data_IF_696180482204
#
_entry.id   IF_696180482204
#
_cell.length_a   1.000
_cell.length_b   1.000
_cell.length_c   1.000
_cell.angle_alpha   90.00
_cell.angle_beta   90.00
_cell.angle_gamma   90.00
#
_symmetry.space_group_name_H-M   'P 1'
#
loop_
_entity.id
_entity.type
_entity.pdbx_description
1 polymer ?
#
# COMPACT_ATOMS: atom_id res chain seq x y z
N UNK A 1 8.67 -15.11 -0.77
CA UNK A 1 8.06 -13.51 0.31
C UNK A 1 8.06 -12.33 -0.48
N UNK A 2 7.24 -10.62 -0.63
CA UNK A 2 7.49 -10.19 -1.99
C UNK A 2 8.96 -9.14 -1.02
N UNK A 3 9.83 -8.74 -1.68
CA UNK A 3 10.23 -7.52 -1.72
C UNK A 3 9.74 -5.86 -1.25
N UNK A 4 10.23 -5.22 -1.08
CA UNK A 4 9.58 -3.59 -0.24
C UNK A 4 9.26 -3.43 -1.00
N UNK A 5 9.99 -3.61 -2.51
CA UNK A 5 9.81 -2.55 -3.64
C UNK A 5 8.06 -3.19 -4.41
N UNK A 6 8.62 -4.84 -4.29
CA UNK A 6 7.24 -5.21 -4.84
C UNK A 6 6.00 -5.06 -3.99
N UNK A 7 6.05 -5.32 -2.73
CA UNK A 7 5.01 -5.09 -1.57
C UNK A 7 4.41 -3.66 -2.26
N UNK A 8 5.29 -2.69 -2.38
CA UNK A 8 4.81 -1.40 -2.86
C UNK A 8 4.45 -1.18 -4.18
N UNK A 9 5.12 -1.94 -5.13
CA UNK A 9 4.33 -1.87 -6.63
C UNK A 9 2.86 -2.40 -6.65
N UNK A 10 2.30 -3.96 -5.38
CA UNK A 10 1.36 -4.24 -5.45
C UNK A 10 0.03 -3.10 -4.49
N UNK A 11 0.70 -2.77 -3.60
CA UNK A 11 -0.28 -1.37 -3.08
C UNK A 11 -0.53 -0.78 -3.88
N UNK A 12 0.09 0.06 -4.55
CA UNK A 12 -0.08 1.00 -5.93
C UNK A 12 -1.37 0.57 -6.66
N UNK A 13 -1.05 -0.54 -7.30
CA UNK A 13 -1.69 -1.32 -8.18
C UNK A 13 -3.37 -1.88 -7.40
N UNK A 14 -3.42 -2.11 -6.14
CA UNK A 14 -4.75 -2.04 -5.46
C UNK A 14 -5.06 -1.03 -5.22
N UNK A 15 -4.42 0.44 -5.18
CA UNK A 15 -5.11 1.40 -4.72
C UNK A 15 -5.68 2.11 -5.69
N UNK A 16 -4.84 1.79 -7.28
CA UNK A 16 -4.99 2.58 -8.29
C UNK A 16 -5.94 1.63 -9.16
N UNK A 17 -6.45 0.32 -8.67
CA UNK A 17 -8.07 0.01 -9.57
C UNK A 17 -8.71 -0.17 -8.69
N UNK A 18 -9.05 0.12 -7.39
CA UNK A 18 -10.06 0.11 -6.43
C UNK A 18 -10.80 1.35 -6.94
N UNK A 19 -11.96 1.47 -6.87
CA UNK A 19 -13.21 2.67 -6.91
C UNK A 19 -13.16 3.27 -5.87
N UNK A 20 -13.10 2.86 -4.32
CA UNK A 20 -13.07 3.55 -3.29
C UNK A 20 -11.61 2.99 -2.59
N UNK A 21 -11.73 4.19 -1.51
CA UNK A 21 -10.29 4.02 -0.78
C UNK A 21 -9.93 2.50 0.08
N UNK A 22 -8.81 2.28 0.21
CA UNK A 22 -8.44 1.11 0.46
C UNK A 22 -8.13 1.02 1.98
N UNK A 23 -8.10 -0.42 2.80
CA UNK A 23 -8.05 0.82 4.16
C UNK A 23 -6.67 -0.42 4.37
N UNK A 24 -5.61 0.56 5.22
CA UNK A 24 -3.89 -0.05 5.88
C UNK A 24 -4.35 -1.53 6.39
N UNK A 25 -5.52 -1.79 7.06
CA UNK A 25 -5.54 -3.00 7.58
C UNK A 25 -5.73 -4.27 6.16
N UNK A 26 -6.97 -3.92 5.35
CA UNK A 26 -6.97 -4.98 4.14
C UNK A 26 -5.89 -5.24 3.67
N UNK A 27 -4.74 -3.77 3.01
CA UNK A 27 -3.75 -3.75 2.39
C UNK A 27 -2.62 -5.16 3.39
N UNK A 28 -2.76 -4.73 4.67
CA UNK A 28 -1.47 -5.13 5.44
C UNK A 28 -1.65 -6.78 5.58
N UNK A 29 -3.50 -7.04 5.34
CA UNK A 29 -3.58 -8.19 5.59
C UNK A 29 -3.31 -8.81 4.22
N UNK A 30 -3.64 -8.56 2.88
CA UNK A 30 -3.40 -9.25 1.71
C UNK A 30 -1.66 -9.30 1.37
N UNK A 31 -0.97 -8.14 1.91
CA UNK A 31 0.37 -8.54 2.09
C UNK A 31 1.05 -9.01 2.96
N UNK A 32 0.30 -9.82 4.01
CA UNK A 32 0.87 -10.69 5.11
C UNK A 32 1.73 -9.90 5.82
N UNK A 33 1.60 -8.56 6.35
CA UNK A 33 2.47 -7.56 7.17
C UNK A 33 1.69 -6.77 7.82
N UNK A 34 2.59 -6.54 9.26
CA UNK A 34 1.66 -5.16 9.85
C UNK A 34 1.32 -4.22 9.22
N UNK A 35 0.64 -3.45 9.67
CA UNK A 35 -0.05 -2.25 9.32
C UNK A 35 1.10 -1.15 9.47
N UNK A 36 1.65 -1.47 10.45
CA UNK A 36 3.03 -0.25 10.38
C UNK A 36 4.04 -0.62 9.24
N UNK A 37 3.91 -1.82 8.59
CA UNK A 37 4.87 -1.67 7.55
C UNK A 37 3.65 -0.91 6.48
N UNK A 38 2.63 -1.22 6.16
CA UNK A 38 2.08 -0.84 5.00
C UNK A 38 1.92 0.49 5.21
N UNK A 39 1.57 1.16 6.37
CA UNK A 39 1.60 3.04 6.82
C UNK A 39 2.99 3.41 6.47
N UNK A 40 4.21 2.52 6.53
CA UNK A 40 6.01 3.35 6.11
C UNK A 40 5.90 3.46 4.25
N UNK A 41 5.24 2.05 4.00
CA UNK A 41 5.31 1.94 2.43
C UNK A 41 4.08 2.63 1.58
N UNK A 42 3.13 3.06 2.58
CA UNK A 42 2.64 4.48 1.59
C UNK A 42 2.72 5.70 1.89
N UNK A 43 3.89 6.04 2.73
CA UNK A 43 4.38 7.16 3.17
C UNK A 43 5.57 6.97 1.66
N UNK A 44 6.60 6.33 1.59
CA UNK A 44 7.33 6.25 0.36
C UNK A 44 6.84 6.11 -1.04
N UNK A 45 5.27 5.83 -1.22
CA UNK A 45 4.73 5.90 -2.46
C UNK A 45 4.48 7.12 -2.64
N UNK A 46 3.78 7.83 -1.35
CA UNK A 46 3.60 9.64 -1.69
C UNK A 46 5.06 10.07 -1.92
N UNK A 47 6.17 10.08 -1.44
CA UNK A 47 7.04 10.85 -1.32
C UNK A 47 8.02 10.78 -2.86
N UNK A 48 7.36 9.04 -3.54
CA UNK A 48 7.56 8.87 -4.57
C UNK A 48 7.26 10.10 -5.99
N UNK A 49 5.62 10.78 -5.10
CA UNK A 49 4.65 11.40 -6.35
C UNK A 49 3.89 10.73 -6.58
N UNK A 50 3.06 10.08 -6.01
CA UNK A 50 1.73 9.10 -6.66
C UNK A 50 1.19 9.49 -5.19
N UNK A 51 -0.26 10.09 -6.04
CA UNK A 51 -1.66 10.93 -4.85
C UNK A 51 -2.35 9.25 -4.19
N UNK A 52 -1.90 9.06 -3.62
CA UNK A 52 -2.60 7.65 -2.61
C UNK A 52 -3.64 8.08 -1.32
N UNK A 53 -4.67 7.39 -1.61
CA UNK A 53 -5.66 7.43 -0.80
C UNK A 53 -5.99 6.26 0.14
N UNK A 54 -5.43 6.19 1.07
CA UNK A 54 -6.30 4.86 2.10
C UNK A 54 -6.63 4.88 3.42
N UNK A 55 -7.18 4.55 4.33
CA UNK A 55 -8.20 4.33 4.96
C UNK A 55 -7.38 3.27 6.47
#
# INVERSE_FOLDING_TARGET
>A
MMSGKERREEILQRITNSKTPVSGAALAKSCEVSRQVIVQDIALIRAAGYDVIAT
#
